data_IF_505001921239
#
_entry.id   IF_505001921239
#
_cell.length_a   1.000
_cell.length_b   1.000
_cell.length_c   1.000
_cell.angle_alpha   90.00
_cell.angle_beta   90.00
_cell.angle_gamma   90.00
#
_symmetry.space_group_name_H-M   'P 1'
#
loop_
_entity.id
_entity.type
_entity.pdbx_description
1 polymer ?
#
# COMPACT_ATOMS: atom_id res chain seq x y z
N UNK A 1 18.68 4.27 7.08
CA UNK A 1 18.92 5.17 5.75
C UNK A 1 17.99 6.64 6.13
N UNK A 2 18.43 7.37 4.98
CA UNK A 2 17.85 8.77 5.25
C UNK A 2 16.39 9.27 5.46
N UNK A 3 15.66 7.67 5.20
CA UNK A 3 14.27 7.69 5.26
C UNK A 3 13.65 7.68 6.72
N UNK A 4 14.55 6.85 7.41
CA UNK A 4 14.08 6.98 8.93
C UNK A 4 14.41 8.24 9.70
N UNK A 5 15.41 9.02 8.94
CA UNK A 5 15.72 10.31 9.98
C UNK A 5 14.18 11.23 9.16
N UNK A 6 13.95 11.16 8.17
CA UNK A 6 12.58 11.52 7.81
C UNK A 6 11.35 11.60 8.42
N UNK A 7 11.34 10.13 9.15
CA UNK A 7 10.08 9.12 9.61
C UNK A 7 10.01 9.50 11.04
N UNK A 8 11.26 9.97 11.42
CA UNK A 8 11.19 10.61 12.84
C UNK A 8 11.11 11.87 13.34
N UNK A 9 11.11 12.53 11.60
CA UNK A 9 10.72 14.34 12.00
C UNK A 9 9.51 14.74 11.54
N UNK A 10 8.23 13.83 10.95
CA UNK A 10 7.19 14.07 10.44
C UNK A 10 6.28 14.22 11.52
N UNK A 11 6.03 15.54 11.57
CA UNK A 11 4.70 16.11 12.49
C UNK A 11 3.31 16.05 11.78
N UNK A 12 2.33 16.06 13.34
CA UNK A 12 1.16 15.84 12.16
C UNK A 12 0.47 17.68 10.92
N UNK A 13 0.18 17.16 9.98
CA UNK A 13 -0.24 17.72 9.42
C UNK A 13 1.39 17.69 7.94
N UNK A 14 2.23 17.41 8.06
CA UNK A 14 3.44 17.31 8.03
C UNK A 14 4.34 18.57 7.42
N UNK A 15 4.07 19.68 8.13
CA UNK A 15 4.52 21.07 7.48
C UNK A 15 6.12 21.11 6.86
N UNK A 16 6.66 20.06 7.00
CA UNK A 16 8.63 19.78 6.24
C UNK A 16 8.01 19.36 4.83
N UNK A 17 7.17 18.46 4.52
CA UNK A 17 6.37 18.23 3.43
C UNK A 17 7.48 17.00 3.29
N UNK A 18 8.11 16.21 4.52
CA UNK A 18 8.88 15.01 4.35
C UNK A 18 8.37 13.53 3.82
N UNK A 19 6.80 13.82 3.80
CA UNK A 19 6.20 12.63 3.03
C UNK A 19 6.46 12.34 1.53
N UNK A 20 6.06 13.50 1.04
CA UNK A 20 6.59 14.14 -0.44
C UNK A 20 8.16 13.73 -0.71
N UNK A 21 9.05 14.24 0.22
CA UNK A 21 10.67 13.88 0.12
C UNK A 21 10.98 12.63 -0.11
N UNK A 22 10.17 12.12 0.95
CA UNK A 22 10.30 10.27 0.98
C UNK A 22 9.67 9.85 0.00
N UNK A 23 8.68 10.27 -0.59
CA UNK A 23 8.02 9.77 -1.67
C UNK A 23 8.89 9.36 -2.93
N UNK A 24 9.26 10.72 -3.22
CA UNK A 24 10.18 11.20 -4.51
C UNK A 24 11.40 10.15 -4.28
N UNK A 25 12.11 10.07 -2.92
CA UNK A 25 13.37 9.52 -2.64
C UNK A 25 12.95 7.93 -3.01
N UNK A 26 11.62 7.29 -2.48
CA UNK A 26 11.31 5.95 -2.89
C UNK A 26 11.25 5.29 -4.15
N UNK A 27 10.55 6.43 -5.22
CA UNK A 27 9.98 6.32 -6.27
C UNK A 27 11.37 6.01 -7.19
N UNK A 28 12.22 6.89 -6.62
CA UNK A 28 13.90 7.27 -7.62
C UNK A 28 14.61 6.12 -7.40
N UNK A 29 14.54 5.54 -6.15
CA UNK A 29 15.44 4.18 -6.09
C UNK A 29 15.10 2.88 -6.50
N UNK A 30 13.44 2.78 -6.54
CA UNK A 30 12.80 1.55 -6.42
C UNK A 30 12.88 1.30 -7.76
N UNK A 31 12.67 2.15 -8.81
CA UNK A 31 12.85 2.10 -10.04
C UNK A 31 13.42 3.30 -10.91
N UNK A 32 15.08 2.41 -10.32
CA UNK A 32 16.14 3.51 -10.76
C UNK A 32 16.55 3.35 -12.36
N UNK A 33 16.16 1.99 -12.75
CA UNK A 33 16.26 1.90 -14.34
C UNK A 33 15.62 2.57 -15.21
N UNK A 34 14.39 2.94 -14.76
CA UNK A 34 13.70 3.74 -15.24
C UNK A 34 13.95 5.23 -15.11
N UNK A 35 14.63 6.08 -16.52
CA UNK A 35 15.07 7.79 -16.11
C UNK A 35 13.91 8.03 -15.68
N UNK A 36 14.05 9.34 -15.16
CA UNK A 36 13.01 10.40 -14.57
C UNK A 36 11.14 9.62 -14.31
N UNK A 37 11.01 8.38 -13.39
CA UNK A 37 10.18 7.82 -13.41
C UNK A 37 9.19 8.76 -12.34
N UNK A 38 7.93 8.97 -12.57
CA UNK A 38 7.41 10.41 -12.09
C UNK A 38 5.99 8.79 -11.64
N UNK A 39 5.56 8.59 -10.59
CA UNK A 39 4.30 8.20 -9.87
C UNK A 39 3.46 9.09 -9.93
N UNK A 40 2.48 8.68 -10.90
CA UNK A 40 1.35 9.41 -11.15
C UNK A 40 -0.18 8.21 -11.67
N UNK A 41 -1.18 9.13 -11.74
CA UNK A 41 -2.48 8.25 -12.23
C UNK A 41 -2.27 8.16 -13.69
N UNK A 42 -2.20 9.07 -14.65
CA UNK A 42 -1.72 8.67 -16.07
C UNK A 42 -0.53 9.00 -16.66
N UNK A 43 0.62 8.49 -15.57
CA UNK A 43 1.85 8.31 -15.69
C UNK A 43 2.36 6.95 -16.78
N UNK A 44 3.61 7.30 -17.34
CA UNK A 44 4.13 6.00 -18.33
C UNK A 44 4.29 4.77 -17.42
N UNK A 45 4.26 3.79 -17.82
CA UNK A 45 4.28 2.47 -17.61
C UNK A 45 5.92 2.29 -16.44
N UNK A 46 5.35 1.74 -15.29
CA UNK A 46 5.16 0.48 -14.64
C UNK A 46 3.58 1.21 -13.95
N UNK A 47 3.27 2.83 -14.33
CA UNK A 47 2.29 3.12 -13.14
C UNK A 47 0.90 2.39 -13.55
N UNK A 48 0.63 2.02 -14.89
CA UNK A 48 -0.55 0.87 -15.17
C UNK A 48 -0.64 -0.13 -14.19
N UNK A 49 0.19 -0.89 -13.91
CA UNK A 49 0.48 -1.83 -12.76
C UNK A 49 0.09 -1.61 -11.47
N UNK A 50 1.11 -0.76 -11.37
CA UNK A 50 0.83 -0.05 -9.73
C UNK A 50 -0.61 0.63 -9.60
N UNK A 51 -0.81 1.27 -10.82
CA UNK A 51 -2.70 1.32 -10.16
C UNK A 51 -3.55 0.32 -10.34
N UNK A 52 -3.65 -1.17 -10.83
CA UNK A 52 -4.06 -1.82 -11.36
C UNK A 52 -3.68 -2.60 -10.12
N UNK A 53 -2.40 -2.72 -9.29
CA UNK A 53 -1.98 -3.67 -7.64
C UNK A 53 -2.70 -3.00 -6.65
N UNK A 54 -2.89 -1.67 -6.58
CA UNK A 54 -3.19 -0.78 -5.83
C UNK A 54 -4.67 -0.71 -5.88
N UNK A 55 -5.78 -0.91 -7.15
CA UNK A 55 -7.06 -0.94 -6.68
C UNK A 55 -6.88 -2.38 -6.15
N UNK A 56 -6.64 -3.72 -6.49
CA UNK A 56 -6.68 -5.31 -5.91
C UNK A 56 -6.37 -4.72 -4.25
N UNK A 57 -5.13 -4.09 -3.95
CA UNK A 57 -5.06 -4.07 -2.82
C UNK A 57 -5.92 -3.38 -1.68
N UNK A 58 -6.34 -1.81 -2.69
CA UNK A 58 -7.44 -1.22 -1.70
C UNK A 58 -8.93 -2.37 -1.55
N UNK A 59 -9.25 -2.96 -2.41
CA UNK A 59 -10.38 -3.87 -2.30
C UNK A 59 -10.03 -5.40 -1.20
N UNK A 60 -8.86 -5.47 -1.16
CA UNK A 60 -8.54 -6.12 0.02
C UNK A 60 -8.96 -5.52 1.44
N UNK A 61 -7.78 -4.74 1.92
CA UNK A 61 -8.25 -4.07 2.64
C UNK A 61 -9.96 -3.44 3.21
N UNK A 62 -10.56 -2.85 2.27
CA UNK A 62 -11.91 -2.81 2.39
C UNK A 62 -12.58 -3.99 2.99
N UNK A 63 -12.70 -4.68 2.14
CA UNK A 63 -12.99 -6.07 2.47
C UNK A 63 -12.85 -6.49 3.83
N UNK A 64 -11.39 -6.34 4.26
CA UNK A 64 -10.71 -6.68 5.53
C UNK A 64 -11.57 -5.72 6.78
N UNK A 65 -11.82 -4.44 6.60
CA UNK A 65 -12.49 -3.40 7.41
C UNK A 65 -13.69 -3.77 7.49
N UNK A 66 -14.63 -4.13 6.55
CA UNK A 66 -16.35 -4.61 6.92
C UNK A 66 -15.90 -5.31 7.58
N UNK A 67 -15.31 -6.72 7.18
CA UNK A 67 -15.30 -7.93 8.07
C UNK A 67 -14.62 -7.66 9.48
N UNK A 68 -14.21 -6.28 9.55
CA UNK A 68 -13.64 -6.65 11.46
C UNK A 68 -15.00 -5.14 12.00
N UNK A 69 -15.94 -4.94 11.11
CA UNK A 69 -17.03 -3.90 11.40
C UNK A 69 -16.48 -2.50 11.76
N UNK A 70 -15.81 -1.77 10.70
CA UNK A 70 -15.15 -0.79 10.57
C UNK A 70 -15.96 -0.52 8.93
N UNK A 71 -15.94 1.09 8.83
CA UNK A 71 -16.12 1.78 7.89
C UNK A 71 -15.30 1.86 6.76
N UNK A 72 -15.10 1.51 5.61
CA UNK A 72 -13.91 2.02 4.68
C UNK A 72 -14.08 3.36 4.52
N UNK A 73 -15.31 4.21 4.54
CA UNK A 73 -15.43 5.67 4.40
C UNK A 73 -14.75 6.37 5.13
N UNK A 74 -14.50 6.29 6.67
CA UNK A 74 -14.24 7.13 7.67
C UNK A 74 -13.02 7.12 7.97
N UNK A 75 -11.86 8.08 6.91
CA UNK A 75 -10.87 8.22 6.79
C UNK A 75 -10.00 8.43 7.96
N UNK A 76 -8.79 8.21 8.76
CA UNK A 76 -7.97 8.67 9.92
C UNK A 76 -6.84 10.37 9.16
N UNK A 77 -6.73 10.05 8.79
CA UNK A 77 -6.19 10.97 7.56
C UNK A 77 -6.10 11.57 6.31
N UNK A 78 -7.10 10.24 5.38
CA UNK A 78 -7.64 11.02 4.43
C UNK A 78 -8.76 11.41 4.34
N UNK A 79 -9.60 12.83 4.16
CA UNK A 79 -10.74 13.55 4.64
C UNK A 79 -11.16 13.60 3.22
N UNK A 80 -11.65 12.77 2.32
CA UNK A 80 -12.35 13.10 0.83
C UNK A 80 -13.55 13.13 0.85
N UNK A 81 -14.85 14.25 0.54
CA UNK A 81 -16.10 13.71 0.80
C UNK A 81 -16.60 12.50 -0.24
N UNK A 82 -15.79 12.78 -1.10
CA UNK A 82 -16.30 11.98 -2.63
C UNK A 82 -15.54 10.57 -3.02
N UNK A 83 -14.72 10.29 -2.11
CA UNK A 83 -13.72 9.25 -1.76
C UNK A 83 -14.47 8.34 -0.95
N UNK A 84 -15.37 6.95 -1.25
CA UNK A 84 -15.34 6.52 -0.35
C UNK A 84 -14.59 4.86 0.00
N UNK A 85 -13.02 5.60 0.00
CA UNK A 85 -11.86 4.57 0.68
C UNK A 85 -11.30 4.76 1.39
N UNK A 86 -11.74 6.21 2.20
CA UNK A 86 -10.46 7.08 2.81
C UNK A 86 -9.86 5.97 3.80
N UNK A 87 -10.33 5.46 4.75
CA UNK A 87 -9.74 4.93 5.65
C UNK A 87 -9.36 3.33 5.18
N UNK A 88 -9.87 2.75 3.75
CA UNK A 88 -8.79 1.21 3.53
C UNK A 88 -7.45 2.50 2.57
N UNK A 89 -7.96 3.35 2.08
CA UNK A 89 -6.26 4.37 1.41
C UNK A 89 -5.51 4.66 2.90
N UNK A 90 -5.92 4.79 4.55
CA UNK A 90 -5.01 4.99 5.25
C UNK A 90 -4.83 3.50 5.28
N UNK A 91 -5.41 2.79 6.10
CA UNK A 91 -4.69 1.34 6.07
C UNK A 91 -3.58 0.76 5.20
N UNK A 92 -4.02 0.63 4.23
CA UNK A 92 -3.13 -0.32 2.89
C UNK A 92 -1.80 0.54 2.40
N UNK A 93 -1.72 1.60 3.08
CA UNK A 93 -0.42 2.33 2.77
C UNK A 93 0.82 1.89 3.13
N UNK A 94 1.07 0.80 4.76
CA UNK A 94 2.26 -0.04 4.61
C UNK A 94 2.73 -1.36 4.33
N UNK A 95 1.04 -2.05 3.40
CA UNK A 95 1.00 -2.89 2.34
C UNK A 95 1.50 -2.39 0.89
N UNK A 96 1.37 -0.94 0.51
CA UNK A 96 2.46 -1.04 -1.12
C UNK A 96 2.81 -1.52 -1.26
N UNK A 97 4.42 -1.63 -0.48
CA UNK A 97 5.47 -2.10 -0.71
C UNK A 97 5.68 -3.64 -1.40
N UNK A 98 4.95 -4.33 -0.71
CA UNK A 98 4.54 -5.41 -1.76
C UNK A 98 4.09 -5.79 -2.69
N UNK A 99 2.98 -4.61 -3.02
CA UNK A 99 2.55 -4.38 -4.12
C UNK A 99 3.91 -4.02 -5.19
N UNK A 100 4.36 -3.04 -4.76
CA UNK A 100 5.55 -2.06 -5.77
C UNK A 100 6.67 -3.87 -6.29
N UNK A 101 6.88 -4.58 -4.84
CA UNK A 101 8.21 -5.31 -5.25
C UNK A 101 7.33 -6.59 -6.11
N UNK A 102 5.84 -6.98 -6.65
CA UNK A 102 5.51 -7.64 -7.08
C UNK A 102 5.29 -7.29 -8.37
N UNK A 103 5.26 -5.25 -9.11
CA UNK A 103 5.60 -4.99 -10.11
C UNK A 103 6.73 -4.85 -10.25
N UNK A 104 8.07 -5.19 -9.69
CA UNK A 104 9.07 -5.15 -10.13
C UNK A 104 9.39 -6.78 -10.67
N UNK A 105 8.55 -7.86 -10.11
CA UNK A 105 8.93 -9.08 -10.41
C UNK A 105 8.85 -9.62 -11.98
N UNK A 106 7.36 -8.75 -12.31
CA UNK A 106 6.62 -8.71 -13.43
C UNK A 106 7.73 -8.11 -14.47
N UNK A 107 8.01 -6.80 -13.88
CA UNK A 107 8.47 -5.86 -15.21
C UNK A 107 10.12 -7.14 -15.36
N UNK A 108 10.96 -7.48 -14.86
CA UNK A 108 11.98 -8.73 -14.79
C UNK A 108 11.45 -10.07 -15.30
N UNK A 109 10.25 -10.35 -15.04
CA UNK A 109 9.72 -11.44 -15.85
C UNK A 109 8.90 -11.46 -17.33
N UNK A 110 8.47 -10.33 -17.54
CA UNK A 110 7.69 -9.50 -18.70
C UNK A 110 8.59 -8.55 -20.14
N UNK A 111 8.93 -9.10 -20.61
CA UNK A 111 9.18 -8.17 -21.92
C UNK A 111 8.62 -7.07 -22.03
N UNK A 112 7.58 -7.10 -22.37
CA UNK A 112 6.48 -5.93 -22.62
C UNK A 112 5.78 -5.78 -21.44
N UNK A 113 5.53 -4.68 -20.27
CA UNK A 113 4.82 -4.50 -19.55
C UNK A 113 4.02 -3.07 -19.68
N UNK A 114 3.98 -2.60 -21.22
CA UNK A 114 3.19 -1.33 -21.54
C UNK A 114 1.58 -1.26 -21.29
N UNK A 115 1.05 -2.58 -21.46
CA UNK A 115 -0.19 -2.96 -22.02
C UNK A 115 -0.69 -4.18 -20.27
N UNK A 116 -1.53 -3.77 -19.90
CA UNK A 116 -2.35 -5.08 -18.71
C UNK A 116 -2.87 -6.49 -19.75
N UNK A 117 -1.65 -6.84 -20.27
CA UNK A 117 -2.00 -8.45 -20.77
C UNK A 117 -3.04 -9.39 -19.83
N UNK A 118 -3.57 -10.62 -20.35
CA UNK A 118 -4.40 -11.31 -19.67
C UNK A 118 -3.02 -12.04 -18.43
N UNK A 119 -1.90 -12.39 -19.12
CA UNK A 119 -0.77 -12.74 -18.05
C UNK A 119 -0.43 -12.23 -16.89
N UNK A 120 0.11 -10.52 -17.05
CA UNK A 120 -0.02 -9.68 -16.33
C UNK A 120 -1.25 -9.42 -15.04
N UNK A 121 -2.25 -9.58 -15.83
CA UNK A 121 -3.13 -9.71 -14.78
C UNK A 121 -3.51 -10.58 -13.78
N UNK A 122 -2.83 -12.23 -14.33
CA UNK A 122 -3.09 -12.74 -13.67
C UNK A 122 -1.88 -13.03 -12.42
N UNK A 123 -0.97 -12.46 -12.45
CA UNK A 123 -0.11 -12.74 -12.11
C UNK A 123 -0.25 -11.30 -10.53
N UNK A 124 -1.05 -10.00 -11.07
CA UNK A 124 -1.72 -9.00 -10.07
C UNK A 124 -2.87 -9.01 -9.10
N UNK A 125 -3.64 -10.53 -10.16
CA UNK A 125 -4.17 -11.12 -9.00
C UNK A 125 -4.00 -11.88 -7.53
N UNK A 126 -2.42 -12.24 -7.85
CA UNK A 126 -2.03 -13.33 -6.63
C UNK A 126 -1.95 -12.27 -5.36
N UNK A 127 -1.59 -10.44 -5.53
CA UNK A 127 -1.90 -9.86 -4.32
C UNK A 127 -2.81 -10.20 -3.05
N UNK A 128 -3.53 -10.74 -3.09
CA UNK A 128 -4.51 -11.42 -1.90
C UNK A 128 -3.52 -12.18 -1.24
N UNK A 129 -2.82 -13.30 -1.94
CA UNK A 129 -1.96 -14.50 -1.33
C UNK A 129 -0.17 -14.25 -1.68
N UNK A 130 0.07 -13.08 -1.65
CA UNK A 130 1.26 -12.96 -1.41
C UNK A 130 1.95 -13.00 0.13
N UNK A 131 2.96 -13.27 0.66
CA UNK A 131 4.17 -13.67 1.45
C UNK A 131 3.63 -12.64 2.10
N UNK A 132 3.50 -12.45 3.90
CA UNK A 132 3.69 -10.89 4.38
C UNK A 132 3.81 -11.43 5.61
N UNK A 133 4.91 -10.71 6.26
CA UNK A 133 5.40 -11.07 7.32
C UNK A 133 4.73 -10.01 8.29
N UNK A 134 3.85 -10.17 9.67
CA UNK A 134 3.03 -9.82 10.21
C UNK A 134 3.11 -10.54 11.68
N UNK A 135 3.53 -9.81 12.63
CA UNK A 135 3.87 -10.56 13.89
C UNK A 135 4.75 -11.51 14.49
N UNK A 136 6.06 -11.20 13.41
CA UNK A 136 7.00 -12.26 13.24
C UNK A 136 6.22 -13.41 12.73
N UNK A 137 5.30 -13.09 12.09
CA UNK A 137 4.42 -14.84 10.81
C UNK A 137 4.72 -14.84 9.60
N UNK A 138 5.16 -15.23 9.23
CA UNK A 138 4.70 -14.92 7.38
C UNK A 138 3.16 -15.47 7.47
N UNK A 139 2.42 -14.85 6.95
CA UNK A 139 0.82 -15.00 6.16
C UNK A 139 0.25 -14.41 5.23
N UNK A 140 -0.52 -14.83 4.83
CA UNK A 140 -0.85 -14.34 3.54
C UNK A 140 -1.34 -13.11 3.03
N UNK A 141 -0.93 -11.95 2.38
CA UNK A 141 -1.51 -10.79 2.40
C UNK A 141 -2.89 -10.25 2.90
N UNK A 142 -3.74 -11.16 2.47
CA UNK A 142 -5.29 -11.36 2.98
C UNK A 142 -5.76 -11.29 4.58
N UNK A 143 -4.66 -12.03 4.68
CA UNK A 143 -5.12 -12.61 6.35
C UNK A 143 -4.15 -11.41 7.23
N UNK A 144 -2.92 -10.85 6.51
CA UNK A 144 -2.15 -9.98 7.72
C UNK A 144 -3.05 -8.52 7.25
N UNK A 145 -3.99 -8.22 6.39
CA UNK A 145 -4.66 -6.93 5.98
C UNK A 145 -5.56 -7.35 7.44
N UNK A 146 -6.23 -8.52 7.96
CA UNK A 146 -7.44 -8.97 8.57
C UNK A 146 -7.11 -8.56 10.55
N UNK A 147 -5.70 -8.96 10.17
CA UNK A 147 -4.82 -8.60 11.78
C UNK A 147 -4.65 -7.40 11.82
N UNK A 148 -4.30 -6.24 10.90
CA UNK A 148 -4.47 -4.75 11.38
C UNK A 148 -5.85 -4.46 11.32
N UNK A 149 -6.75 -4.73 10.11
CA UNK A 149 -8.24 -4.14 10.45
C UNK A 149 -8.67 -4.82 11.77
N UNK A 150 -8.29 -5.68 12.63
CA UNK A 150 -8.82 -6.45 13.87
C UNK A 150 -8.46 -5.67 14.57
N UNK A 151 -6.93 -5.14 14.76
CA UNK A 151 -6.14 -4.50 15.50
C UNK A 151 -6.62 -2.94 15.69
N UNK A 152 -7.05 -2.18 14.70
CA UNK A 152 -7.40 -1.30 14.44
C UNK A 152 -8.89 -0.82 15.33
N UNK A 153 -10.00 -2.52 15.09
CA UNK A 153 -11.11 -2.02 15.90
C UNK A 153 -10.64 -2.14 17.15
N UNK A 154 -9.43 -2.67 18.00
CA UNK A 154 -9.82 -2.94 18.89
C UNK A 154 -9.13 -1.22 19.10
N UNK A 155 -8.47 -0.94 18.77
CA UNK A 155 -7.80 0.65 19.28
C UNK A 155 -9.09 1.40 19.52
N UNK A 156 -10.22 1.43 18.47
CA UNK A 156 -11.18 2.00 18.65
C UNK A 156 -12.10 2.16 19.79
N UNK A 157 -12.26 0.65 20.05
CA UNK A 157 -12.96 0.20 21.53
C UNK A 157 -12.19 0.49 22.75
N UNK A 158 -11.04 0.82 22.56
CA UNK A 158 -9.85 1.36 23.46
C UNK A 158 -9.09 0.06 24.59
N UNK A 159 -9.84 -1.35 23.89
CA UNK A 159 -8.97 -2.56 23.93
C UNK A 159 -7.28 -3.01 23.87
N UNK A 160 -6.88 -2.27 23.04
CA UNK A 160 -5.31 -1.87 22.60
C UNK A 160 -5.37 -1.03 22.27
N UNK A 161 -4.33 -0.35 22.37
CA UNK A 161 -3.32 0.91 22.15
C UNK A 161 -2.56 1.14 20.81
N UNK A 162 -2.05 0.09 20.24
CA UNK A 162 -1.03 0.45 18.93
C UNK A 162 -1.81 -0.83 17.81
N UNK A 163 -1.81 -0.54 17.04
CA UNK A 163 -2.07 -1.32 15.41
C UNK A 163 -1.31 -2.08 15.30
N UNK A 164 -1.59 -3.25 14.70
CA UNK A 164 -0.27 -4.18 13.92
C UNK A 164 0.05 -3.97 12.63
N UNK A 165 1.27 -3.84 12.10
CA UNK A 165 1.28 -3.95 10.77
C UNK A 165 2.08 -4.86 10.30
N UNK A 166 2.31 -5.00 8.56
CA UNK A 166 3.03 -5.49 8.40
C UNK A 166 4.73 -4.97 8.45
N UNK A 167 5.76 -5.82 8.61
CA UNK A 167 7.04 -5.91 8.48
C UNK A 167 7.84 -6.04 7.38
N UNK A 168 8.59 -5.58 6.74
CA UNK A 168 9.12 -5.22 5.42
C UNK A 168 10.30 -5.43 5.54
#
# INVERSE_FOLDING_TARGET
GCMYVWADKVRSGDPDNFEARAAAYYWKNIFSDIPNFVRGREGEPPNNLLNSGYAILRAVVARSLVASGLLPTLGIHHHNKYNAYCLADDVMEPYRPYVDGLVLDIMESTYDYSELTKEIKMKLLAIPVLDTTIGNKKSPLMIATQQTTSSLYKCFSGEQRRMVYPEL
#
